data_IF_506473018553
#
_entry.id   IF_506473018553
#
_cell.length_a   1.000
_cell.length_b   1.000
_cell.length_c   1.000
_cell.angle_alpha   90.00
_cell.angle_beta   90.00
_cell.angle_gamma   90.00
#
_symmetry.space_group_name_H-M   'P 1'
#
loop_
_entity.id
_entity.type
_entity.pdbx_description
1 polymer ?
#
# COMPACT_ATOMS: atom_id res chain seq x y z
N UNK A 1 19.33 9.85 39.85
CA UNK A 1 19.15 10.66 38.40
C UNK A 1 19.37 8.91 37.30
N UNK A 2 17.69 8.42 37.01
CA UNK A 2 18.01 7.11 36.20
C UNK A 2 18.37 7.53 35.06
N UNK A 3 19.29 6.93 34.35
CA UNK A 3 19.66 7.08 33.12
C UNK A 3 18.62 6.53 32.46
N UNK A 4 17.88 7.26 31.53
CA UNK A 4 16.48 7.40 30.09
C UNK A 4 18.14 6.47 29.43
N UNK A 5 17.56 4.84 29.61
CA UNK A 5 18.17 3.98 28.41
C UNK A 5 17.44 4.48 26.87
N UNK A 6 17.58 5.04 25.96
CA UNK A 6 16.45 5.32 25.20
C UNK A 6 17.37 3.93 24.18
N UNK A 7 16.14 2.99 24.21
CA UNK A 7 16.04 1.94 23.15
C UNK A 7 15.88 2.18 22.10
N UNK A 8 17.03 2.01 21.20
CA UNK A 8 17.32 2.54 20.01
C UNK A 8 16.90 1.15 19.52
N UNK A 9 16.01 0.86 18.52
CA UNK A 9 15.41 0.14 17.33
C UNK A 9 15.90 0.00 16.06
N UNK A 10 16.46 -1.22 15.43
CA UNK A 10 16.61 -1.43 13.90
C UNK A 10 15.42 -0.44 13.01
N UNK A 11 15.57 -0.16 12.05
CA UNK A 11 14.80 0.75 11.47
C UNK A 11 13.88 -0.04 11.00
N UNK A 12 13.37 -1.62 10.83
CA UNK A 12 12.75 -2.44 10.73
C UNK A 12 12.79 -4.22 11.68
N UNK A 13 11.61 -3.93 12.00
CA UNK A 13 11.88 -5.08 12.82
C UNK A 13 10.54 -6.25 12.82
N UNK A 14 10.81 -7.37 12.63
CA UNK A 14 9.46 -8.63 12.27
C UNK A 14 9.08 -8.86 13.66
N UNK A 15 7.57 -9.00 13.99
CA UNK A 15 7.28 -8.68 15.17
C UNK A 15 5.41 -9.81 14.69
N UNK A 16 4.97 -10.31 15.71
CA UNK A 16 3.94 -11.36 15.01
C UNK A 16 2.59 -9.87 15.90
N UNK A 17 1.78 -9.67 15.27
CA UNK A 17 0.93 -8.90 15.56
C UNK A 17 -0.65 -9.78 16.05
N UNK A 18 -0.77 -9.97 17.08
CA UNK A 18 -1.59 -10.31 17.78
C UNK A 18 -3.51 -10.42 17.17
N UNK A 19 -3.53 -9.14 16.26
CA UNK A 19 -5.06 -9.26 15.42
C UNK A 19 -4.85 -10.14 14.59
N UNK A 20 -4.45 -10.38 13.83
CA UNK A 20 -4.40 -10.99 12.81
C UNK A 20 -3.09 -12.55 13.13
N UNK A 21 -2.55 -12.67 13.78
CA UNK A 21 -1.64 -14.02 14.62
C UNK A 21 -0.93 -14.17 13.36
N UNK A 22 -0.11 -13.33 13.24
CA UNK A 22 0.70 -13.61 11.80
C UNK A 22 2.20 -12.85 12.20
N UNK A 23 3.17 -12.86 11.44
CA UNK A 23 4.09 -12.03 11.71
C UNK A 23 3.40 -10.86 10.39
N UNK A 24 3.98 -9.83 10.99
CA UNK A 24 4.45 -8.43 10.09
C UNK A 24 5.61 -7.72 10.14
N UNK A 25 6.05 -6.50 9.38
CA UNK A 25 7.15 -5.96 9.32
C UNK A 25 6.91 -4.73 9.71
N UNK A 26 7.67 -4.23 10.83
CA UNK A 26 7.39 -2.99 11.40
C UNK A 26 8.35 -2.13 10.69
N UNK A 27 8.17 -0.94 10.64
CA UNK A 27 8.87 0.34 10.62
C UNK A 27 8.49 1.52 11.65
N UNK A 28 10.20 1.69 12.56
CA UNK A 28 10.08 1.85 13.55
C UNK A 28 10.61 3.56 13.40
N UNK A 29 11.15 4.17 12.50
CA UNK A 29 12.18 5.33 12.34
C UNK A 29 11.17 6.45 11.55
N UNK A 30 10.55 6.09 10.36
CA UNK A 30 9.80 7.23 9.95
C UNK A 30 8.82 8.10 11.04
N UNK A 31 8.36 9.40 11.31
CA UNK A 31 7.87 9.79 11.82
C UNK A 31 7.17 9.73 13.42
N UNK A 32 8.31 9.12 13.69
CA UNK A 32 8.15 8.42 15.42
C UNK A 32 7.75 6.47 15.37
N UNK A 33 7.85 6.45 13.65
CA UNK A 33 7.63 4.87 14.11
C UNK A 33 6.56 4.30 14.04
N UNK A 34 6.23 2.85 14.25
CA UNK A 34 4.66 2.80 14.38
C UNK A 34 4.00 2.03 13.31
N UNK A 35 4.42 1.86 11.92
CA UNK A 35 4.09 1.56 10.58
C UNK A 35 4.19 0.25 11.14
N UNK A 36 3.03 -0.44 10.21
CA UNK A 36 2.78 -1.84 10.05
C UNK A 36 2.96 -1.65 8.37
N UNK A 37 4.22 -2.31 7.78
CA UNK A 37 4.05 -2.17 6.09
C UNK A 37 3.33 -3.57 5.34
N UNK A 38 2.77 -3.12 4.49
CA UNK A 38 1.52 -3.98 3.67
C UNK A 38 1.96 -4.47 2.34
N UNK A 39 2.85 -3.30 2.14
CA UNK A 39 3.32 -3.78 0.64
C UNK A 39 4.89 -3.55 0.70
N UNK A 40 5.77 -4.09 -0.08
CA UNK A 40 6.84 -3.24 -0.11
C UNK A 40 7.53 -4.16 -1.59
N UNK A 41 7.78 -3.10 -2.41
CA UNK A 41 8.64 -3.45 -3.69
C UNK A 41 10.01 -2.67 -3.61
N UNK A 42 10.83 -3.54 -3.95
CA UNK A 42 12.72 -3.20 -2.95
C UNK A 42 13.70 -4.10 -4.34
N UNK A 43 13.30 -5.35 -4.56
CA UNK A 43 13.82 -6.12 -5.26
C UNK A 43 13.62 -6.46 -6.56
N UNK A 44 12.54 -6.95 -6.63
CA UNK A 44 11.80 -7.11 -8.10
C UNK A 44 11.90 -8.47 -7.78
N UNK A 45 12.50 -9.50 -6.89
CA UNK A 45 12.08 -10.73 -7.02
C UNK A 45 10.71 -11.57 -7.05
N UNK A 46 9.95 -10.92 -6.45
CA UNK A 46 8.75 -11.51 -6.32
C UNK A 46 7.74 -11.01 -7.47
N UNK A 47 6.69 -11.88 -8.07
CA UNK A 47 5.83 -11.65 -9.32
C UNK A 47 4.31 -11.54 -8.26
N UNK A 48 4.51 -10.03 -8.86
CA UNK A 48 2.71 -9.61 -8.27
C UNK A 48 1.98 -9.60 -9.24
N UNK A 49 2.02 -10.62 -10.51
CA UNK A 49 0.72 -10.81 -11.34
C UNK A 49 0.19 -12.19 -10.78
N UNK A 50 -0.51 -12.05 -9.66
CA UNK A 50 -1.03 -13.52 -8.74
C UNK A 50 -2.86 -13.01 -8.81
N UNK A 51 -3.68 -14.31 -8.45
CA UNK A 51 -4.80 -14.45 -8.35
C UNK A 51 -5.66 -13.95 -7.06
N UNK A 52 -6.60 -14.37 -6.97
CA UNK A 52 -7.23 -13.21 -5.67
C UNK A 52 -7.07 -14.10 -4.79
N UNK A 53 -7.08 -15.41 -4.95
CA UNK A 53 -6.65 -16.41 -3.57
C UNK A 53 -4.78 -15.85 -2.78
N UNK A 54 -3.80 -15.71 -3.87
CA UNK A 54 -3.26 -15.09 -3.68
C UNK A 54 -3.05 -13.43 -2.84
N UNK A 55 -3.63 -12.79 -3.45
CA UNK A 55 -3.75 -11.55 -2.86
C UNK A 55 -5.09 -11.59 -1.79
N UNK A 56 -5.75 -12.30 -1.19
CA UNK A 56 -6.48 -12.45 0.00
C UNK A 56 -5.33 -13.05 0.99
N UNK A 57 -4.97 -14.01 0.66
CA UNK A 57 -3.90 -14.32 2.25
C UNK A 57 -2.85 -14.08 1.87
N UNK A 58 -2.11 -13.36 1.14
CA UNK A 58 -0.74 -12.60 0.89
C UNK A 58 0.89 -13.23 0.49
N UNK A 59 1.53 -13.01 0.09
CA UNK A 59 2.32 -13.54 -0.65
C UNK A 59 3.74 -12.86 -0.75
N UNK A 60 5.32 -13.22 -0.91
CA UNK A 60 6.44 -12.89 -0.68
C UNK A 60 7.05 -13.15 0.53
N UNK A 61 7.95 -12.29 0.97
CA UNK A 61 8.67 -12.44 2.35
C UNK A 61 9.06 -10.94 3.03
N UNK A 62 9.05 -11.04 4.15
CA UNK A 62 8.82 -9.54 5.05
C UNK A 62 10.05 -8.90 4.75
N UNK A 63 11.42 -9.94 4.70
CA UNK A 63 12.48 -9.46 4.26
C UNK A 63 12.99 -8.72 2.95
N UNK A 64 12.00 -8.80 1.63
CA UNK A 64 12.43 -8.93 0.36
C UNK A 64 10.96 -7.85 0.06
N UNK A 65 10.20 -8.10 -1.58
CA UNK A 65 9.30 -8.07 -1.61
C UNK A 65 8.15 -8.69 -1.45
N UNK A 66 6.74 -8.17 -1.00
CA UNK A 66 5.54 -8.79 -0.54
C UNK A 66 4.55 -7.67 -0.50
N UNK A 67 3.13 -8.67 -0.33
CA UNK A 67 2.05 -8.30 0.10
C UNK A 67 1.41 -8.96 1.42
N UNK A 68 0.76 -7.91 2.12
CA UNK A 68 0.43 -8.53 3.40
C UNK A 68 -0.55 -9.66 3.39
N UNK A 69 -1.31 -9.75 2.42
CA UNK A 69 -2.83 -10.01 2.13
C UNK A 69 -3.94 -9.05 2.32
N UNK A 70 -5.14 -9.38 1.50
CA UNK A 70 -6.44 -8.43 1.77
C UNK A 70 -7.12 -8.67 3.23
N UNK A 71 -6.97 -9.75 3.30
CA UNK A 71 -7.58 -10.40 4.75
C UNK A 71 -6.96 -10.07 6.01
N UNK A 72 -5.75 -9.82 6.12
CA UNK A 72 -5.02 -9.33 7.48
C UNK A 72 -4.97 -7.88 7.32
N UNK A 73 -4.91 -7.13 6.19
CA UNK A 73 -5.13 -5.53 6.43
C UNK A 73 -6.29 -5.12 6.23
N UNK A 74 -7.51 -6.14 5.97
CA UNK A 74 -9.03 -5.55 6.75
C UNK A 74 -9.34 -5.89 7.93
N UNK A 75 -8.82 -7.07 8.24
CA UNK A 75 -9.08 -7.44 9.89
C UNK A 75 -8.06 -5.92 10.70
N UNK A 76 -7.53 -5.78 10.00
CA UNK A 76 -6.39 -4.33 11.01
C UNK A 76 -6.81 -3.62 10.18
N UNK A 77 -7.77 -3.02 9.75
CA UNK A 77 -8.36 -1.77 9.55
C UNK A 77 -9.71 -1.56 9.78
N UNK A 78 -10.12 -2.87 9.79
CA UNK A 78 -11.70 -2.74 10.70
C UNK A 78 -11.83 -2.19 11.98
N UNK A 79 -10.80 -2.85 12.74
CA UNK A 79 -10.99 -2.85 14.54
C UNK A 79 -10.33 -1.28 14.80
N UNK A 80 -9.76 -0.49 13.98
CA UNK A 80 -9.07 1.00 14.28
C UNK A 80 -8.84 1.77 13.33
N UNK A 81 -9.13 2.99 13.50
CA UNK A 81 -8.61 3.84 12.54
C UNK A 81 -7.37 4.16 12.46
N UNK A 82 -6.73 3.17 10.72
CA UNK A 82 -5.41 3.41 10.43
C UNK A 82 -5.56 5.01 9.66
N UNK A 83 -4.37 5.27 9.24
CA UNK A 83 -3.38 6.54 8.36
C UNK A 83 -2.50 5.37 7.26
N UNK A 84 -2.39 5.95 6.42
CA UNK A 84 -1.82 5.23 5.05
C UNK A 84 -0.85 6.30 4.82
N UNK A 85 0.40 5.47 4.74
CA UNK A 85 1.71 6.15 3.94
C UNK A 85 2.23 5.28 2.98
N UNK A 86 2.44 5.91 1.81
CA UNK A 86 3.22 5.17 1.10
C UNK A 86 4.85 6.02 0.71
N UNK A 87 5.91 5.50 0.54
CA UNK A 87 7.10 5.84 0.29
C UNK A 87 7.52 5.48 -1.30
N UNK A 88 8.29 6.02 -1.71
CA UNK A 88 8.96 6.05 -2.49
C UNK A 88 10.35 6.95 -3.25
N UNK A 89 11.17 5.54 -4.04
CA UNK A 89 12.23 6.45 -3.96
C UNK A 89 12.55 6.68 -5.68
N UNK A 90 12.58 7.67 -6.65
CA UNK A 90 12.72 7.80 -7.68
C UNK A 90 14.25 8.46 -8.10
N UNK A 91 15.10 7.45 -9.18
CA UNK A 91 16.09 8.82 -9.07
C UNK A 91 16.87 8.93 -7.89
N UNK A 92 17.06 8.34 -6.96
CA UNK A 92 17.75 8.28 -5.65
C UNK A 92 16.92 9.33 -4.78
N UNK A 93 15.78 10.08 -5.04
CA UNK A 93 14.72 10.84 -4.79
C UNK A 93 13.62 10.39 -3.74
N UNK A 94 13.61 10.48 -2.70
CA UNK A 94 12.99 9.84 -1.52
C UNK A 94 11.52 11.14 -2.04
N UNK A 95 10.54 10.31 -1.80
CA UNK A 95 9.16 10.77 -1.95
C UNK A 95 8.31 9.97 -0.92
N UNK A 96 7.12 11.19 -0.56
CA UNK A 96 5.60 9.98 0.09
C UNK A 96 4.38 10.65 -0.16
N UNK A 97 3.39 9.84 -0.34
CA UNK A 97 1.81 9.97 -0.17
C UNK A 97 1.10 9.38 0.94
N UNK A 98 0.48 10.58 1.96
CA UNK A 98 -0.26 10.13 3.10
C UNK A 98 -1.71 10.19 2.92
N UNK A 99 -2.69 9.42 3.77
CA UNK A 99 -3.96 9.33 3.81
C UNK A 99 -4.46 9.75 4.80
N UNK A 100 -4.85 10.55 6.15
CA UNK A 100 -5.50 10.51 6.96
C UNK A 100 -6.57 9.76 7.79
N UNK A 101 -6.45 8.95 6.57
CA UNK A 101 -7.54 7.57 6.88
C UNK A 101 -7.48 6.28 6.15
N UNK A 102 -7.12 5.31 6.28
CA UNK A 102 -6.97 3.78 5.61
C UNK A 102 -8.23 2.76 5.99
N UNK A 103 -8.87 2.12 5.45
CA UNK A 103 -9.41 1.03 5.46
C UNK A 103 -9.61 0.31 4.02
N UNK A 104 -9.86 -1.00 3.94
CA UNK A 104 -10.51 -2.43 2.99
C UNK A 104 -11.64 -2.47 4.00
N UNK A 105 -12.76 -3.04 2.84
CA UNK A 105 -13.88 -3.19 3.31
C UNK A 105 -13.50 -5.26 3.40
N UNK A 106 -14.64 -5.70 3.47
CA UNK A 106 -14.31 -7.60 3.83
C UNK A 106 -14.26 -7.81 2.35
N UNK A 107 -14.62 -9.68 1.86
CA UNK A 107 -14.21 -10.16 0.84
C UNK A 107 -15.39 -10.18 0.53
N UNK A 108 -16.68 -9.66 0.92
CA UNK A 108 -17.90 -9.86 0.50
C UNK A 108 -18.18 -8.42 -0.37
N UNK A 109 -17.36 -7.03 -0.06
CA UNK A 109 -17.10 -5.82 -0.74
C UNK A 109 -16.12 -5.63 -1.61
N UNK A 110 -15.25 -6.80 -1.48
CA UNK A 110 -14.43 -7.08 -2.74
C UNK A 110 -13.10 -6.39 -2.38
N UNK A 111 -13.06 -6.16 -0.89
CA UNK A 111 -11.75 -5.63 -0.02
C UNK A 111 -11.98 -4.18 -0.90
N UNK A 112 -12.78 -3.48 -0.97
CA UNK A 112 -13.15 -1.77 -1.37
C UNK A 112 -12.21 -1.20 -0.75
N UNK A 113 -11.55 -0.14 -1.24
CA UNK A 113 -10.75 1.26 -0.35
C UNK A 113 -11.33 1.78 -0.48
N UNK A 114 -11.26 2.16 1.20
CA UNK A 114 -11.44 4.04 1.71
C UNK A 114 -10.25 4.67 2.08
N UNK A 115 -10.46 5.97 1.38
CA UNK A 115 -8.85 7.00 2.15
C UNK A 115 -9.51 8.08 2.63
N UNK A 116 -9.09 8.84 3.52
CA UNK A 116 -9.41 10.08 3.64
C UNK A 116 -8.28 11.30 3.44
N UNK A 117 -8.17 12.43 3.75
CA UNK A 117 -7.41 13.17 3.10
C UNK A 117 -6.14 12.92 2.64
N UNK A 118 -5.50 13.49 1.29
CA UNK A 118 -4.48 13.19 1.09
C UNK A 118 -3.29 14.58 1.60
N UNK A 119 -2.57 14.01 1.90
CA UNK A 119 -0.95 15.26 2.05
C UNK A 119 0.36 13.94 1.29
N UNK A 120 1.27 15.01 1.20
CA UNK A 120 2.47 13.90 0.84
C UNK A 120 3.17 15.45 -0.38
N UNK A 121 4.23 14.78 -0.17
CA UNK A 121 4.94 15.49 -1.52
C UNK A 121 5.23 14.81 -2.78
N UNK A 122 4.47 13.77 -3.00
CA UNK A 122 4.31 14.02 -4.62
C UNK A 122 2.75 14.66 -5.08
N UNK A 123 3.30 15.31 -6.13
CA UNK A 123 1.68 16.25 -6.29
C UNK A 123 0.95 17.08 -5.64
N UNK A 124 0.26 17.97 -6.76
CA UNK A 124 -0.53 18.95 -6.15
C UNK A 124 -1.75 18.35 -5.13
N UNK A 125 -2.05 19.28 -3.96
CA UNK A 125 -3.30 18.57 -3.29
C UNK A 125 -4.76 18.48 -3.95
N UNK A 126 -4.83 18.88 -4.83
CA UNK A 126 -6.04 19.40 -5.31
C UNK A 126 -6.52 17.97 -6.56
N UNK A 127 -6.30 17.73 -7.25
CA UNK A 127 -6.86 16.76 -8.10
C UNK A 127 -5.49 15.31 -8.86
N UNK A 128 -6.31 14.47 -9.06
CA UNK A 128 -5.10 13.43 -10.41
C UNK A 128 -4.20 13.00 -9.30
N UNK A 129 -3.37 12.82 -8.16
CA UNK A 129 -2.52 11.97 -7.60
C UNK A 129 -3.17 10.34 -7.76
N UNK A 130 -2.06 9.81 -7.68
CA UNK A 130 -2.21 8.03 -7.85
C UNK A 130 -3.49 7.41 -7.41
N UNK A 131 -4.11 7.58 -6.46
CA UNK A 131 -5.10 6.90 -5.59
C UNK A 131 -6.32 7.31 -5.75
N UNK A 132 -6.32 8.39 -6.53
CA UNK A 132 -7.24 9.49 -6.61
C UNK A 132 -8.67 8.51 -7.40
N UNK A 133 -8.57 8.39 -7.94
CA UNK A 133 -9.62 6.92 -9.20
C UNK A 133 -9.08 5.62 -7.88
N UNK A 134 -8.44 5.32 -7.13
CA UNK A 134 -8.93 4.03 -6.31
C UNK A 134 -10.07 4.36 -5.23
N UNK A 135 -10.06 5.27 -4.93
CA UNK A 135 -10.68 5.33 -3.96
C UNK A 135 -12.12 4.90 -3.96
N UNK A 136 -12.69 4.52 -2.94
CA UNK A 136 -14.16 3.53 -3.32
C UNK A 136 -14.15 2.87 -4.41
N UNK A 137 -13.35 2.22 -5.06
CA UNK A 137 -13.33 1.20 -5.87
C UNK A 137 -12.96 -0.56 -4.99
N UNK A 138 -13.33 -1.49 -5.92
CA UNK A 138 -13.38 -2.71 -5.95
C UNK A 138 -12.04 -3.08 -5.87
N UNK A 139 -10.98 -4.03 -5.36
CA UNK A 139 -10.14 -4.72 -5.18
C UNK A 139 -10.27 -5.59 -6.91
N UNK A 140 -9.13 -6.02 -7.73
CA UNK A 140 -9.30 -6.61 -8.87
C UNK A 140 -8.11 -7.27 -9.13
N UNK A 141 -8.01 -8.63 -9.36
CA UNK A 141 -7.12 -9.49 -10.24
C UNK A 141 -7.58 -10.10 -11.60
N UNK A 142 -6.55 -10.70 -12.07
CA UNK A 142 -6.36 -11.10 -13.85
C UNK A 142 -7.52 -12.14 -13.56
N UNK A 143 -8.07 -12.91 -12.37
CA UNK A 143 -8.83 -13.85 -12.47
C UNK A 143 -10.39 -13.48 -11.85
N UNK A 144 -10.27 -12.23 -11.34
CA UNK A 144 -11.46 -11.81 -10.79
C UNK A 144 -11.64 -10.07 -10.76
N UNK A 145 -12.42 -9.86 -11.73
CA UNK A 145 -12.89 -8.44 -12.84
C UNK A 145 -14.06 -8.17 -11.40
N UNK A 146 -13.25 -7.04 -10.88
CA UNK A 146 -14.47 -6.09 -9.91
C UNK A 146 -14.39 -4.47 -10.79
N UNK A 147 -13.87 -4.57 -11.67
CA UNK A 147 -13.35 -2.98 -12.20
C UNK A 147 -14.38 -2.09 -12.91
N UNK A 148 -14.43 -0.51 -13.16
CA UNK A 148 -15.58 0.02 -13.20
C UNK A 148 -15.36 0.30 -14.80
N UNK A 149 -14.95 -0.81 -15.83
CA UNK A 149 -14.94 -0.90 -16.97
C UNK A 149 -15.05 -2.16 -17.86
N UNK A 150 -15.46 -2.22 -18.83
CA UNK A 150 -15.31 -3.20 -19.51
C UNK A 150 -13.32 -3.72 -20.03
N UNK A 151 -14.23 -4.99 -20.07
CA UNK A 151 -12.68 -5.73 -19.64
C UNK A 151 -11.90 -5.55 -18.51
N UNK A 152 -10.99 -6.23 -18.29
CA UNK A 152 -10.14 -6.42 -17.02
C UNK A 152 -8.97 -5.54 -16.80
N UNK A 153 -9.14 -4.78 -16.03
CA UNK A 153 -7.69 -3.67 -15.86
C UNK A 153 -6.71 -4.01 -15.41
N UNK A 154 -6.97 -5.79 -14.14
CA UNK A 154 -5.78 -6.08 -13.65
C UNK A 154 -4.96 -7.03 -15.09
N UNK A 155 -5.58 -7.44 -16.26
CA UNK A 155 -4.60 -7.88 -17.31
C UNK A 155 -4.47 -6.82 -18.40
N UNK A 156 -4.31 -5.47 -18.38
CA UNK A 156 -4.31 -4.96 -18.84
C UNK A 156 -2.55 -4.20 -18.39
N UNK A 157 -2.92 -3.92 -16.77
CA UNK A 157 -2.01 -2.90 -16.16
C UNK A 157 -1.35 -4.28 -15.77
N UNK A 158 -0.99 -5.49 -15.75
CA UNK A 158 -0.45 -6.42 -15.15
C UNK A 158 0.33 -7.00 -13.54
N UNK A 159 -1.00 -6.68 -13.00
CA UNK A 159 -1.12 -6.46 -11.56
C UNK A 159 -2.33 -6.34 -10.57
N UNK A 160 -3.01 -6.42 -9.51
CA UNK A 160 -3.71 -6.57 -9.19
C UNK A 160 -3.95 -4.81 -8.12
N UNK A 161 -5.38 -4.27 -8.30
CA UNK A 161 -5.67 -2.82 -7.68
C UNK A 161 -6.46 -2.71 -7.37
N UNK A 162 -6.90 -1.97 -6.83
CA UNK A 162 -8.59 -1.04 -6.60
C UNK A 162 -8.90 0.21 -7.92
N UNK A 163 -8.98 -0.89 -9.01
CA UNK A 163 -9.32 -0.30 -10.74
C UNK A 163 -10.46 0.46 -10.50
N UNK A 164 -10.55 1.68 -11.03
CA UNK A 164 -12.34 2.12 -11.71
C UNK A 164 -11.76 2.36 -13.64
N UNK A 165 -12.08 3.16 -13.94
CA UNK A 165 -11.36 2.86 -15.09
C UNK A 165 -10.14 2.90 -15.35
N UNK A 166 -9.35 1.84 -14.87
CA UNK A 166 -8.16 1.64 -14.97
C UNK A 166 -7.56 2.40 -13.36
N UNK A 167 -6.74 2.97 -13.97
CA UNK A 167 -5.76 3.82 -12.93
C UNK A 167 -4.84 4.78 -12.94
N UNK A 168 -4.36 5.49 -11.59
CA UNK A 168 -3.64 6.56 -11.82
C UNK A 168 -2.58 6.18 -11.11
N UNK A 169 -2.13 4.88 -10.66
CA UNK A 169 -1.66 4.29 -9.80
C UNK A 169 -0.98 2.78 -9.99
N UNK A 170 -0.41 2.24 -10.41
CA UNK A 170 -0.11 0.80 -10.16
C UNK A 170 1.24 0.16 -9.48
N UNK A 171 0.84 0.04 -8.35
CA UNK A 171 2.14 0.04 -7.40
C UNK A 171 2.64 -1.63 -7.42
N UNK A 172 1.40 -2.61 -7.35
CA UNK A 172 1.52 -4.07 -7.94
C UNK A 172 2.01 -4.12 -8.97
N UNK A 173 2.27 -3.45 -10.30
CA UNK A 173 2.97 -3.72 -11.58
C UNK A 173 4.18 -4.59 -12.00
N UNK A 174 4.65 -4.71 -12.93
CA UNK A 174 6.17 -4.99 -13.28
C UNK A 174 7.42 -4.07 -12.79
N UNK A 175 7.98 -5.04 -12.18
CA UNK A 175 9.28 -4.11 -11.31
C UNK A 175 9.97 -3.80 -12.94
N UNK A 176 10.44 -2.34 -12.51
CA UNK A 176 11.23 -1.20 -12.97
C UNK A 176 11.12 -1.09 -14.51
N UNK A 177 9.57 -1.82 -15.01
CA UNK A 177 9.15 -1.35 -16.27
C UNK A 177 8.86 -0.16 -16.36
N UNK A 178 9.77 0.88 -17.05
CA UNK A 178 8.60 2.09 -17.44
C UNK A 178 7.63 2.29 -18.41
N UNK A 179 6.76 2.20 -18.50
CA UNK A 179 5.49 1.50 -19.47
C UNK A 179 4.15 1.54 -18.10
N UNK A 180 3.19 1.55 -19.01
CA UNK A 180 1.45 1.19 -18.14
C UNK A 180 1.13 0.37 -17.22
N UNK A 181 2.50 -0.67 -17.65
CA UNK A 181 2.24 -2.09 -17.27
C UNK A 181 3.28 -2.22 -15.55
N UNK A 182 3.60 -1.46 -15.73
CA UNK A 182 4.87 -1.14 -14.54
C UNK A 182 4.51 -0.45 -13.27
N UNK A 183 5.51 -0.67 -11.88
CA UNK A 183 4.83 -0.13 -10.87
C UNK A 183 5.37 1.56 -11.31
N UNK A 184 4.41 2.08 -10.93
CA UNK A 184 4.05 3.77 -11.76
C UNK A 184 2.90 4.34 -10.41
N UNK A 185 3.18 5.63 -10.86
CA UNK A 185 2.62 6.38 -10.17
C UNK A 185 2.60 7.87 -10.51
N UNK A 186 0.87 8.48 -11.04
CA UNK A 186 0.54 9.61 -11.50
C UNK A 186 0.89 10.80 -10.15
N UNK A 187 1.65 11.65 -10.81
CA UNK A 187 1.49 12.97 -9.46
C UNK A 187 1.11 14.08 -10.17
N UNK A 188 -0.20 13.74 -10.87
CA UNK A 188 -1.12 15.42 -11.35
C UNK A 188 -0.46 15.72 -12.67
N UNK A 189 0.81 15.73 -13.33
CA UNK A 189 1.33 16.11 -14.11
C UNK A 189 2.52 14.75 -14.95
N UNK A 190 3.20 14.06 -14.32
CA UNK A 190 3.73 13.20 -15.11
C UNK A 190 3.52 12.09 -14.35
N UNK A 191 4.43 10.70 -15.15
CA UNK A 191 3.79 9.32 -14.20
C UNK A 191 5.65 9.09 -13.60
N UNK A 192 5.76 8.60 -12.69
CA UNK A 192 6.75 7.99 -11.62
C UNK A 192 6.51 6.86 -11.74
N UNK A 193 8.34 6.13 -12.05
CA UNK A 193 8.39 4.59 -11.64
C UNK A 193 9.23 4.45 -10.88
N UNK A 194 8.60 4.54 -9.79
CA UNK A 194 9.87 3.91 -8.37
C UNK A 194 10.75 3.01 -8.25
N UNK A 195 12.17 2.66 -8.20
CA UNK A 195 12.93 1.95 -7.98
C UNK A 195 12.73 1.75 -6.13
N UNK A 196 11.68 2.12 -5.24
CA UNK A 196 11.32 1.63 -4.32
C UNK A 196 10.19 1.93 -4.07
N UNK A 197 8.90 1.13 -3.41
CA UNK A 197 8.03 1.77 -3.39
C UNK A 197 7.36 0.91 -1.65
N UNK A 198 7.37 1.30 -1.03
CA UNK A 198 6.40 0.65 0.44
C UNK A 198 5.02 1.29 0.67
N UNK A 199 4.00 0.44 1.05
CA UNK A 199 2.69 1.09 1.83
C UNK A 199 2.63 0.46 3.51
N UNK A 200 2.54 1.44 3.76
CA UNK A 200 2.37 1.02 5.74
C UNK A 200 1.46 1.71 6.08
N UNK A 201 0.95 1.35 7.38
CA UNK A 201 -0.44 1.83 8.09
C UNK A 201 0.02 2.11 9.53
N UNK A 202 -0.28 3.02 9.70
CA UNK A 202 -0.10 2.96 11.44
C UNK A 202 -1.05 3.48 12.19
N UNK A 203 -1.76 3.13 13.52
CA UNK A 203 -3.26 3.27 14.14
C UNK A 203 -2.65 5.05 14.51
N UNK A 204 -4.12 5.67 13.96
CA UNK A 204 -4.43 7.04 14.27
C UNK A 204 -5.05 6.99 15.70
N UNK A 205 -3.84 7.68 16.59
CA UNK A 205 -4.28 7.74 18.16
C UNK A 205 -5.20 8.95 18.13
N UNK A 206 -6.87 8.23 18.66
CA UNK A 206 -7.39 9.22 18.77
C UNK A 206 -7.24 10.04 20.52
N UNK A 207 -7.49 11.53 20.06
CA UNK A 207 -7.35 12.17 20.81
C UNK A 207 -8.26 12.43 21.70
N UNK A 208 -8.23 11.50 22.91
CA UNK A 208 -9.59 12.05 24.07
C UNK A 208 -9.28 13.64 24.71
N UNK A 209 -10.67 13.99 24.12
CA UNK A 209 -10.84 15.25 24.45
C UNK A 209 -11.82 15.45 25.64
#
# INVERSE_FOLDING_TARGET
MGDVVTKTYPRYVITTDQTIQRQVLCETQTDGGGWIVIQRRAAGDVDFYRDWTAYREGFGSLTGDFWLGNEAIHILTDMHPYELRIDFRVNGQRMFAEYSTFRIEDESDKYRLRLGSYSGTIGEKTTGHGLSYSNNQQFTTFDRDNDGRSGNCAVLNHGAWWYYSCTLSNLNGIWLEQASKGVSWFNGSTWLYPEFTEIKIRRVRQQIG
#
